data_IF_682570768977
#
_entry.id   IF_682570768977
#
_cell.length_a   1.000
_cell.length_b   1.000
_cell.length_c   1.000
_cell.angle_alpha   90.00
_cell.angle_beta   90.00
_cell.angle_gamma   90.00
#
_symmetry.space_group_name_H-M   'P 1'
#
loop_
_entity.id
_entity.type
_entity.pdbx_description
1 polymer ?
#
# COMPACT_ATOMS: atom_id res chain seq x y z
N UNK A 1 8.64 6.43 -13.02
CA UNK A 1 8.56 5.59 -11.71
C UNK A 1 7.94 4.93 -11.33
N UNK A 2 8.52 3.71 -10.50
CA UNK A 2 7.49 3.44 -9.69
C UNK A 2 7.68 3.69 -8.15
N UNK A 3 6.64 3.98 -7.25
CA UNK A 3 7.03 3.94 -5.90
C UNK A 3 6.49 2.75 -5.27
N UNK A 4 7.12 2.59 -4.67
CA UNK A 4 6.53 1.31 -3.36
C UNK A 4 6.37 2.10 -1.89
N UNK A 5 4.91 2.52 -1.35
CA UNK A 5 4.92 3.71 -0.38
C UNK A 5 4.27 2.33 0.69
N UNK A 6 5.17 2.70 1.75
CA UNK A 6 5.22 1.30 2.72
C UNK A 6 4.75 1.97 4.16
N UNK A 7 3.23 1.56 4.47
CA UNK A 7 3.13 2.90 5.77
C UNK A 7 3.02 1.51 6.98
N UNK A 8 3.60 2.17 7.69
CA UNK A 8 4.37 2.30 9.23
C UNK A 8 3.59 2.46 10.36
N UNK A 9 3.38 1.86 11.38
CA UNK A 9 3.07 2.13 13.01
C UNK A 9 3.69 1.90 13.64
N UNK A 10 5.20 2.18 13.70
CA UNK A 10 5.62 1.48 15.24
C UNK A 10 5.28 1.09 16.21
N UNK A 11 5.16 0.51 17.08
CA UNK A 11 5.60 0.65 19.27
C UNK A 11 6.40 -0.03 19.67
N UNK A 12 6.89 0.74 20.32
CA UNK A 12 8.30 0.16 20.98
C UNK A 12 8.37 -1.39 22.07
N UNK A 13 7.05 -1.22 22.71
CA UNK A 13 6.76 -2.44 23.12
C UNK A 13 6.14 -3.66 22.43
N UNK A 14 5.83 -3.91 21.07
CA UNK A 14 5.40 -4.95 20.32
C UNK A 14 6.43 -5.27 19.41
N UNK A 15 7.53 -6.01 20.14
CA UNK A 15 7.90 -7.33 19.43
C UNK A 15 7.57 -7.80 18.00
N UNK A 16 6.49 -8.25 18.14
CA UNK A 16 5.57 -9.09 16.99
C UNK A 16 5.93 -8.10 15.85
N UNK A 17 4.86 -6.51 15.96
CA UNK A 17 4.74 -5.61 14.77
C UNK A 17 6.21 -5.35 14.33
N UNK A 18 7.00 -5.52 14.84
CA UNK A 18 8.56 -5.14 14.76
C UNK A 18 8.71 -6.37 14.01
N UNK A 19 8.89 -7.81 14.17
CA UNK A 19 9.08 -9.14 13.10
C UNK A 19 8.23 -8.78 11.78
N UNK A 20 7.00 -8.49 11.64
CA UNK A 20 6.14 -8.45 11.02
C UNK A 20 6.97 -7.18 9.88
N UNK A 21 7.39 -6.51 10.30
CA UNK A 21 7.67 -5.21 9.58
C UNK A 21 8.72 -5.34 8.83
N UNK A 22 9.86 -6.52 9.63
CA UNK A 22 10.88 -6.27 9.09
C UNK A 22 10.95 -7.84 7.85
N UNK A 23 10.09 -8.69 8.15
CA UNK A 23 10.11 -9.58 7.07
C UNK A 23 9.42 -9.21 5.63
N UNK A 24 7.71 -8.12 5.81
CA UNK A 24 7.54 -7.52 5.08
C UNK A 24 8.14 -7.14 3.80
N UNK A 25 9.16 -5.90 4.77
CA UNK A 25 9.76 -5.32 4.15
C UNK A 25 11.22 -5.90 3.49
N UNK A 26 11.56 -7.21 4.05
CA UNK A 26 13.07 -7.56 3.55
C UNK A 26 12.17 -8.40 1.92
N UNK A 27 10.82 -8.74 2.57
CA UNK A 27 10.34 -9.73 0.96
C UNK A 27 10.11 -8.72 -0.12
N UNK A 28 9.97 -8.01 0.39
CA UNK A 28 9.55 -6.52 -0.91
C UNK A 28 10.73 -6.56 -1.39
N UNK A 29 11.80 -6.25 -0.72
CA UNK A 29 13.01 -5.70 -1.31
C UNK A 29 13.26 -6.65 -2.35
N UNK A 30 13.42 -8.37 -1.79
CA UNK A 30 13.71 -9.56 -2.39
C UNK A 30 12.86 -9.58 -3.69
N UNK A 31 11.75 -9.44 -3.78
CA UNK A 31 10.73 -9.43 -4.84
C UNK A 31 10.92 -8.65 -6.07
N UNK A 32 11.05 -7.43 -5.31
CA UNK A 32 11.16 -6.30 -6.32
C UNK A 32 12.86 -7.04 -7.10
N UNK A 33 13.44 -6.99 -6.42
CA UNK A 33 15.50 -7.53 -7.30
C UNK A 33 15.02 -8.94 -8.13
N UNK A 34 14.10 -9.87 -7.55
CA UNK A 34 14.19 -11.01 -8.54
C UNK A 34 13.26 -11.11 -9.53
N UNK A 35 12.50 -10.12 -9.91
CA UNK A 35 11.60 -9.37 -10.83
C UNK A 35 12.34 -8.32 -11.88
N UNK A 36 13.20 -7.53 -11.10
CA UNK A 36 14.32 -6.88 -12.16
C UNK A 36 13.47 -6.15 -12.13
N UNK A 37 12.39 -5.23 -11.25
CA UNK A 37 11.51 -4.09 -11.22
C UNK A 37 12.53 -2.43 -11.66
N UNK A 38 13.01 -2.45 -12.39
CA UNK A 38 14.00 -1.39 -12.64
C UNK A 38 12.89 -0.19 -12.23
N UNK A 39 14.09 1.21 -11.83
CA UNK A 39 13.00 2.23 -11.95
C UNK A 39 12.41 2.57 -10.62
N UNK A 40 12.24 1.87 -9.90
CA UNK A 40 11.64 1.89 -8.40
C UNK A 40 12.36 2.44 -7.16
N UNK A 41 11.49 2.77 -6.28
CA UNK A 41 11.93 3.16 -5.06
C UNK A 41 11.34 2.63 -3.95
N UNK A 42 11.56 2.34 -3.00
CA UNK A 42 10.78 1.79 -1.82
C UNK A 42 11.01 3.25 -0.78
N UNK A 43 9.67 3.52 -0.02
CA UNK A 43 9.47 4.69 0.80
C UNK A 43 8.59 3.99 1.63
N UNK A 44 9.48 4.41 3.58
CA UNK A 44 9.02 3.47 4.52
C UNK A 44 8.28 4.97 5.13
N UNK A 45 6.85 4.85 5.34
CA UNK A 45 6.62 6.28 6.15
C UNK A 45 5.87 5.54 7.44
N UNK A 46 6.56 5.72 8.58
CA UNK A 46 6.19 5.78 9.69
C UNK A 46 5.54 7.02 10.73
N UNK A 47 4.06 6.63 10.99
CA UNK A 47 3.71 7.50 11.21
C UNK A 47 3.28 8.56 12.87
N UNK A 48 4.12 7.46 13.61
CA UNK A 48 4.97 8.32 15.33
C UNK A 48 5.56 9.03 15.65
N UNK A 49 5.96 10.20 14.57
CA UNK A 49 6.72 11.39 14.56
C UNK A 49 8.14 11.00 14.17
N UNK A 50 8.64 11.86 14.17
CA UNK A 50 10.16 11.79 13.98
C UNK A 50 10.95 11.09 14.80
N UNK A 51 11.82 10.39 14.48
CA UNK A 51 12.49 9.17 15.77
C UNK A 51 13.67 8.19 15.37
N UNK A 52 14.35 7.71 15.59
CA UNK A 52 15.31 6.45 15.12
C UNK A 52 14.90 5.41 15.67
N UNK A 53 14.18 4.94 14.55
CA UNK A 53 13.79 3.15 14.61
C UNK A 53 14.65 1.99 14.13
N UNK A 54 14.04 0.81 14.28
CA UNK A 54 14.90 -0.22 13.57
C UNK A 54 14.61 -0.03 12.22
N UNK A 55 13.62 0.54 11.39
CA UNK A 55 13.17 0.55 9.88
C UNK A 55 14.28 1.34 9.53
N UNK A 56 15.10 2.21 10.03
CA UNK A 56 16.36 3.31 9.76
C UNK A 56 17.57 2.54 9.25
N UNK A 57 17.63 0.72 9.47
CA UNK A 57 18.56 -0.17 9.41
C UNK A 57 17.87 -1.15 8.15
N UNK A 58 16.79 -0.89 7.66
CA UNK A 58 16.58 -1.96 6.50
C UNK A 58 16.33 -1.60 4.77
N UNK A 59 17.91 0.00 4.67
CA UNK A 59 18.28 -0.11 3.59
C UNK A 59 17.26 0.25 2.81
N UNK A 60 16.10 1.14 3.53
CA UNK A 60 15.44 1.72 2.74
C UNK A 60 15.07 2.89 3.26
N UNK A 61 14.73 4.41 2.29
CA UNK A 61 14.20 5.53 2.76
C UNK A 61 13.31 5.69 3.72
N UNK A 62 13.31 6.56 5.16
CA UNK A 62 12.40 6.58 6.01
C UNK A 62 11.43 7.98 6.09
N UNK A 63 10.33 7.92 5.99
CA UNK A 63 9.70 9.59 5.84
C UNK A 63 9.10 8.89 6.92
N UNK A 64 9.74 10.17 8.07
CA UNK A 64 8.23 10.30 9.46
C UNK A 64 6.96 11.25 9.46
N UNK A 65 6.16 10.69 9.63
CA UNK A 65 5.01 11.94 9.61
C UNK A 65 4.80 11.88 11.07
N UNK A 66 3.57 12.70 11.36
CA UNK A 66 2.59 12.84 13.01
C UNK A 66 1.34 12.33 12.61
N UNK A 67 1.16 11.93 11.74
CA UNK A 67 -0.51 11.48 11.46
C UNK A 67 -1.09 10.46 12.20
N UNK A 68 -0.37 9.81 13.01
CA UNK A 68 -1.06 8.66 14.35
C UNK A 68 -1.48 9.91 15.36
N UNK A 69 -1.17 11.23 15.25
CA UNK A 69 -1.75 11.88 16.79
C UNK A 69 -3.09 13.18 15.73
N UNK A 70 -3.49 13.04 15.33
CA UNK A 70 -4.71 13.25 14.22
C UNK A 70 -5.55 11.97 15.14
N UNK A 71 -6.59 13.88 15.46
CA UNK A 71 -7.54 13.19 16.17
C UNK A 71 -8.86 12.80 15.77
N UNK A 72 -8.67 11.48 15.50
CA UNK A 72 -9.62 10.58 14.89
C UNK A 72 -9.36 8.78 14.91
N UNK A 73 -10.43 8.22 15.08
CA UNK A 73 -10.52 6.96 15.23
C UNK A 73 -10.02 6.35 13.76
N UNK A 74 -10.59 7.08 12.69
CA UNK A 74 -10.30 6.58 11.53
C UNK A 74 -9.38 6.10 10.81
N UNK A 75 -8.28 4.72 11.36
CA UNK A 75 -7.38 4.47 11.07
C UNK A 75 -6.66 4.72 9.22
N UNK A 76 -7.83 4.18 8.56
CA UNK A 76 -7.65 4.27 7.16
C UNK A 76 -7.28 6.07 6.88
N UNK A 77 -8.20 6.70 7.26
CA UNK A 77 -7.80 8.50 7.20
C UNK A 77 -5.99 8.90 7.68
N UNK A 78 -5.81 8.06 8.53
CA UNK A 78 -4.44 8.37 8.93
C UNK A 78 -3.25 7.69 7.86
N UNK A 79 -3.64 6.32 7.49
CA UNK A 79 -2.82 5.96 6.25
C UNK A 79 -3.00 6.88 5.43
N UNK A 80 -4.10 7.19 4.42
CA UNK A 80 -3.96 7.81 3.17
C UNK A 80 -3.43 9.40 3.50
N UNK A 81 -3.52 9.59 4.38
CA UNK A 81 -2.84 11.14 4.67
C UNK A 81 -1.25 10.74 4.86
N UNK A 82 -0.42 10.08 5.24
CA UNK A 82 1.00 9.14 4.76
C UNK A 82 1.27 8.91 3.62
N UNK A 83 0.23 9.14 2.79
CA UNK A 83 0.30 8.12 1.39
C UNK A 83 0.51 9.23 0.66
N UNK A 84 -0.24 10.92 1.04
CA UNK A 84 -0.43 11.96 0.38
C UNK A 84 0.65 12.96 0.75
N UNK A 85 1.40 12.69 2.27
CA UNK A 85 2.12 13.42 2.21
C UNK A 85 3.78 12.88 2.03
N UNK A 86 3.88 11.82 1.39
CA UNK A 86 4.94 10.93 1.13
C UNK A 86 4.71 11.53 -0.61
N UNK A 87 3.58 11.44 -1.05
CA UNK A 87 3.48 11.64 -2.62
C UNK A 87 4.48 13.90 -2.68
N UNK A 88 3.65 14.11 -1.37
CA UNK A 88 4.14 16.04 -1.41
C UNK A 88 5.77 16.17 -1.56
N UNK A 89 6.22 15.44 -0.23
CA UNK A 89 7.47 15.33 0.08
C UNK A 89 8.39 14.83 -0.66
N UNK A 90 8.13 14.15 -1.51
CA UNK A 90 9.05 13.77 -2.66
C UNK A 90 8.08 14.31 -3.75
N UNK A 91 7.76 15.11 -4.15
CA UNK A 91 7.57 15.63 -5.69
C UNK A 91 7.02 14.76 -6.29
N UNK A 92 6.24 13.55 -6.28
CA UNK A 92 5.85 12.27 -7.34
C UNK A 92 5.01 12.70 -7.99
N UNK A 93 5.79 12.41 -9.46
CA UNK A 93 5.19 12.90 -10.71
C UNK A 93 3.39 12.33 -10.71
N UNK A 94 2.50 13.06 -11.26
CA UNK A 94 1.56 12.53 -11.53
C UNK A 94 1.54 11.66 -12.55
N UNK A 95 2.46 10.81 -13.12
CA UNK A 95 2.54 9.82 -14.58
C UNK A 95 3.36 8.78 -13.84
N UNK A 96 4.32 8.85 -12.34
CA UNK A 96 4.49 7.93 -12.06
C UNK A 96 3.42 7.02 -11.18
N UNK A 97 3.79 5.78 -10.84
CA UNK A 97 2.93 4.65 -10.41
C UNK A 97 3.26 4.67 -8.71
N UNK A 98 2.17 4.77 -7.73
CA UNK A 98 2.21 4.50 -6.91
C UNK A 98 1.68 2.70 -6.39
N UNK A 99 2.82 2.17 -5.84
CA UNK A 99 2.06 1.35 -4.81
C UNK A 99 1.96 0.87 -3.34
N UNK A 100 1.08 1.09 -3.08
CA UNK A 100 0.38 1.68 -1.72
C UNK A 100 0.55 0.00 -1.06
N UNK A 101 1.15 -0.36 0.07
CA UNK A 101 1.20 -1.55 1.15
C UNK A 101 1.54 -1.32 2.40
N UNK A 102 0.35 -1.62 3.16
CA UNK A 102 0.41 -1.99 4.52
C UNK A 102 1.72 -2.97 5.10
N UNK A 103 2.63 -2.06 5.77
CA UNK A 103 4.14 -2.92 5.69
C UNK A 103 4.14 -4.32 6.77
N UNK A 104 3.03 -4.43 7.55
CA UNK A 104 3.21 -5.77 7.99
C UNK A 104 2.46 -6.92 7.44
N UNK A 105 2.19 -6.44 5.82
CA UNK A 105 1.49 -7.66 4.83
C UNK A 105 2.49 -7.90 4.73
N UNK A 106 2.48 -9.32 4.15
CA UNK A 106 3.56 -10.42 3.44
C UNK A 106 3.17 -10.54 1.89
N UNK A 107 4.14 -10.01 1.35
CA UNK A 107 4.27 -10.14 -0.29
C UNK A 107 4.35 -11.88 -0.61
N UNK A 108 3.69 -12.58 -1.15
CA UNK A 108 4.34 -14.10 -2.07
C UNK A 108 5.34 -13.79 -3.17
N UNK A 109 6.10 -14.81 -3.20
CA UNK A 109 6.81 -14.46 -4.51
C UNK A 109 6.15 -14.69 -5.77
N UNK A 110 4.87 -15.36 -6.56
CA UNK A 110 4.09 -15.67 -7.46
C UNK A 110 3.17 -14.70 -7.23
N UNK A 111 3.21 -13.83 -6.26
CA UNK A 111 2.26 -12.34 -6.63
C UNK A 111 2.25 -12.12 -8.19
N UNK A 112 0.60 -12.51 -8.18
CA UNK A 112 0.11 -11.96 -9.97
C UNK A 112 0.14 -10.34 -9.70
N UNK A 113 -0.47 -9.23 -8.96
CA UNK A 113 -0.09 -8.25 -8.67
C UNK A 113 1.27 -7.36 -9.28
N UNK A 114 2.63 -8.11 -8.79
CA UNK A 114 3.72 -7.69 -8.74
C UNK A 114 4.57 -7.88 -10.39
N UNK A 115 3.77 -9.11 -10.75
CA UNK A 115 4.36 -9.20 -12.28
C UNK A 115 3.45 -8.80 -12.97
N UNK A 116 1.87 -7.41 -12.82
CA UNK A 116 1.66 -6.96 -13.52
C UNK A 116 2.57 -5.50 -13.36
N UNK A 117 2.64 -4.88 -11.70
CA UNK A 117 3.79 -3.66 -11.60
C UNK A 117 5.05 -3.82 -12.34
N UNK A 118 5.38 -4.51 -12.55
CA UNK A 118 6.97 -5.30 -13.01
C UNK A 118 6.59 -4.13 -14.46
N UNK A 119 5.84 -4.42 -15.34
CA UNK A 119 5.54 -4.07 -16.66
C UNK A 119 4.41 -2.78 -17.25
N UNK A 120 4.09 -2.41 -15.81
CA UNK A 120 3.07 -1.41 -15.81
C UNK A 120 2.99 -0.09 -16.93
N UNK A 121 4.23 0.55 -16.81
CA UNK A 121 4.72 1.15 -17.72
C UNK A 121 4.80 1.14 -19.19
N UNK A 122 4.27 -0.37 -19.60
CA UNK A 122 4.21 -0.94 -20.71
C UNK A 122 2.91 -1.49 -20.94
N UNK A 123 2.13 -1.40 -20.11
CA UNK A 123 0.64 -1.31 -20.06
C UNK A 123 -0.16 -0.51 -20.51
N UNK A 124 -1.43 -0.61 -20.94
CA UNK A 124 -2.44 0.74 -20.67
C UNK A 124 -3.45 0.59 -19.36
N UNK A 125 -2.90 -0.05 -18.41
CA UNK A 125 -3.38 0.05 -17.07
C UNK A 125 -3.12 0.81 -16.26
N UNK A 126 -4.04 2.02 -15.96
CA UNK A 126 -3.83 3.26 -14.70
C UNK A 126 -4.09 2.80 -13.10
N UNK A 127 -4.76 1.48 -13.22
CA UNK A 127 -4.41 1.00 -11.71
C UNK A 127 -4.76 -0.48 -11.62
N UNK A 128 -4.15 -1.21 -10.77
CA UNK A 128 -4.17 -2.79 -10.21
C UNK A 128 -4.70 -2.79 -9.00
N UNK A 129 -5.77 -3.27 -8.56
CA UNK A 129 -6.75 -3.77 -7.55
C UNK A 129 -7.18 -4.74 -7.37
N UNK A 130 -7.99 -5.36 -6.23
CA UNK A 130 -8.86 -6.28 -5.91
C UNK A 130 -10.04 -5.63 -4.95
N UNK A 131 -11.03 -5.61 -5.88
CA UNK A 131 -12.42 -5.14 -5.25
C UNK A 131 -12.71 -6.27 -4.43
N UNK A 132 -13.61 -5.66 -3.31
CA UNK A 132 -14.25 -6.81 -2.61
C UNK A 132 -13.52 -7.58 -1.17
N UNK A 133 -13.83 -7.23 0.11
CA UNK A 133 -12.93 -7.25 1.04
C UNK A 133 -12.37 -9.21 1.60
N UNK A 134 -11.29 -9.11 2.11
CA UNK A 134 -10.24 -9.90 2.10
C UNK A 134 -11.33 -11.72 2.09
N UNK A 135 -11.94 -11.71 2.83
CA UNK A 135 -12.89 -12.74 3.10
C UNK A 135 -14.19 -13.51 2.23
N UNK A 136 -14.11 -12.71 1.02
CA UNK A 136 -14.97 -12.87 -0.34
C UNK A 136 -14.37 -12.70 -1.79
N UNK A 137 -15.21 -13.53 -2.45
CA UNK A 137 -14.62 -13.66 -3.67
C UNK A 137 -14.38 -12.08 -4.15
N UNK A 138 -13.73 -12.17 -5.45
CA UNK A 138 -13.23 -10.88 -6.33
C UNK A 138 -14.88 -10.62 -6.69
N UNK A 139 -15.05 -9.47 -6.46
CA UNK A 139 -16.77 -8.86 -6.93
C UNK A 139 -16.48 -7.39 -7.51
N UNK A 140 -16.45 -7.29 -8.75
CA UNK A 140 -16.35 -6.13 -9.17
C UNK A 140 -17.14 -4.80 -9.13
N UNK A 141 -18.67 -5.33 -8.60
CA UNK A 141 -19.96 -4.32 -8.67
C UNK A 141 -19.84 -4.26 -6.68
N UNK A 142 -18.70 -4.83 -6.25
CA UNK A 142 -18.85 -4.08 -4.32
C UNK A 142 -17.86 -2.42 -5.13
N UNK A 143 -18.38 -1.78 -3.64
CA UNK A 143 -17.93 -0.17 -3.32
C UNK A 143 -16.88 0.01 -2.22
N UNK A 144 -16.25 -1.92 -2.30
CA UNK A 144 -15.19 -2.13 -1.32
C UNK A 144 -13.52 -2.61 -1.62
N UNK A 145 -12.45 -2.31 -2.00
CA UNK A 145 -11.49 -2.93 -1.95
C UNK A 145 -10.25 -3.14 -1.12
N UNK A 146 -9.42 -3.49 -1.21
CA UNK A 146 -8.32 -4.39 -0.56
C UNK A 146 -7.07 -3.18 -0.87
N UNK A 147 -7.19 -2.20 0.37
CA UNK A 147 -5.82 -1.04 0.43
C UNK A 147 -5.00 -1.59 0.74
N UNK A 148 -4.60 -2.87 1.66
CA UNK A 148 -3.43 -3.39 2.05
C UNK A 148 -2.31 -3.63 0.98
N UNK A 149 -2.89 -3.66 -0.07
CA UNK A 149 -1.98 -3.88 -1.66
C UNK A 149 -2.89 -3.13 -3.04
N UNK A 150 -2.10 -2.15 -3.19
CA UNK A 150 -2.95 -1.63 -4.24
C UNK A 150 -2.29 -0.55 -5.40
N UNK A 151 -2.47 -0.61 -6.56
CA UNK A 151 -1.23 0.19 -7.26
C UNK A 151 -2.06 1.10 -8.47
N UNK A 152 -1.90 2.54 -8.45
CA UNK A 152 -2.00 3.29 -9.71
C UNK A 152 -1.69 4.41 -9.71
N UNK A 153 -1.31 4.90 -10.58
CA UNK A 153 -0.86 6.35 -11.23
C UNK A 153 -1.35 7.69 -9.80
N UNK A 154 0.04 8.25 -9.49
CA UNK A 154 0.30 9.52 -8.64
C UNK A 154 -1.17 10.21 -8.83
N UNK A 155 -1.49 10.76 -10.24
CA UNK A 155 -2.85 11.69 -10.14
C UNK A 155 -4.20 11.06 -10.21
N UNK A 156 -4.38 9.77 -9.93
CA UNK A 156 -5.74 8.99 -9.37
C UNK A 156 -5.80 9.19 -8.14
N UNK A 157 -4.04 8.77 -7.57
CA UNK A 157 -4.16 8.80 -5.70
C UNK A 157 -4.54 9.88 -5.12
N UNK A 158 -4.12 11.22 -5.91
CA UNK A 158 -4.02 12.94 -5.45
C UNK A 158 -5.50 12.44 -5.45
N UNK A 159 -6.70 12.14 -6.27
CA UNK A 159 -7.95 12.80 -6.50
C UNK A 159 -8.90 11.71 -5.04
N UNK A 160 -8.05 11.11 -4.01
CA UNK A 160 -8.91 10.35 -2.81
C UNK A 160 -8.93 11.32 -2.49
N UNK A 161 -10.19 11.22 -2.09
CA UNK A 161 -10.99 11.89 -0.85
C UNK A 161 -10.88 11.29 0.46
N UNK A 162 -10.55 12.29 1.44
CA UNK A 162 -10.48 11.87 2.69
C UNK A 162 -11.55 11.22 3.38
N UNK A 163 -11.39 10.23 4.14
CA UNK A 163 -12.75 9.47 4.66
C UNK A 163 -13.15 10.25 5.70
N UNK A 164 -14.90 10.53 6.16
CA UNK A 164 -15.10 10.71 7.44
C UNK A 164 -14.62 10.09 8.48
N UNK A 165 -15.24 9.85 9.21
CA UNK A 165 -15.39 9.34 10.66
C UNK A 165 -15.55 8.18 10.80
N UNK A 166 -16.32 7.72 10.34
CA UNK A 166 -17.17 6.30 10.07
C UNK A 166 -16.74 5.73 8.67
N UNK A 167 -16.21 6.55 7.85
CA UNK A 167 -16.30 5.45 6.36
C UNK A 167 -15.26 5.13 6.13
N UNK A 168 -15.00 3.61 5.85
CA UNK A 168 -13.95 2.96 5.36
C UNK A 168 -13.08 3.61 4.22
N UNK A 169 -11.69 3.62 4.16
CA UNK A 169 -11.33 4.49 3.33
C UNK A 169 -11.12 3.60 2.06
N UNK A 170 -11.19 2.27 2.41
CA UNK A 170 -11.35 1.39 0.86
C UNK A 170 -12.94 1.72 0.03
N UNK A 171 -13.76 2.56 0.27
CA UNK A 171 -14.60 3.09 -0.67
C UNK A 171 -13.98 4.37 -1.14
N UNK A 172 -13.43 4.99 -0.81
CA UNK A 172 -12.63 6.06 -1.30
C UNK A 172 -11.78 5.71 -2.62
N UNK A 173 -11.13 4.56 -2.08
CA UNK A 173 -9.97 3.92 -3.22
C UNK A 173 -10.74 3.52 -3.64
N UNK A 174 -12.00 2.88 -3.69
CA UNK A 174 -12.72 2.08 -4.88
C UNK A 174 -13.76 2.91 -5.66
N UNK A 175 -14.02 3.86 -5.08
CA UNK A 175 -14.42 4.99 -5.93
C UNK A 175 -13.53 5.82 -6.79
N UNK A 176 -11.87 6.12 -6.36
CA UNK A 176 -11.59 6.70 -7.88
C UNK A 176 -11.37 5.73 -8.80
N UNK A 177 -10.79 4.23 -8.32
CA UNK A 177 -10.48 3.42 -9.46
C UNK A 177 -11.56 3.15 -10.10
N UNK A 178 -12.80 3.40 -10.05
CA UNK A 178 -13.98 3.12 -11.04
C UNK A 178 -14.31 4.52 -11.90
N UNK A 179 -13.72 5.66 -11.77
CA UNK A 179 -13.52 6.88 -12.72
C UNK A 179 -12.54 6.33 -13.68
N UNK A 180 -11.68 5.43 -13.55
CA UNK A 180 -10.59 4.83 -14.97
C UNK A 180 -11.40 3.83 -15.41
N UNK A 181 -11.24 4.06 -16.70
CA UNK A 181 -11.90 3.05 -17.50
C UNK A 181 -11.64 1.52 -17.47
N UNK A 182 -12.42 0.62 -17.57
CA UNK A 182 -12.18 -0.38 -16.87
C UNK A 182 -11.75 -1.10 -17.89
N UNK A 183 -11.30 -1.13 -19.42
CA UNK A 183 -10.24 -1.38 -19.87
C UNK A 183 -8.56 -1.16 -19.40
N UNK A 184 -8.75 0.15 -18.51
CA UNK A 184 -7.46 0.27 -17.98
C UNK A 184 -7.41 -0.31 -16.41
N UNK A 185 -7.95 -0.69 -16.17
CA UNK A 185 -7.99 -0.90 -14.40
C UNK A 185 -7.63 -2.60 -14.63
N UNK A 186 -6.82 -3.35 -14.08
CA UNK A 186 -6.26 -4.99 -13.79
C UNK A 186 -6.76 -5.11 -12.05
N UNK A 187 -7.60 -6.23 -12.96
CA UNK A 187 -8.35 -6.88 -11.50
C UNK A 187 -7.83 -7.72 -10.97
N UNK A 188 -6.93 -7.76 -9.92
CA UNK A 188 -6.38 -9.30 -10.00
C UNK A 188 -7.24 -9.76 -9.29
N UNK A 189 -7.43 -11.51 -9.36
CA UNK A 189 -7.95 -12.19 -8.74
C UNK A 189 -7.45 -12.62 -7.59
N UNK A 190 -5.96 -12.69 -6.93
CA UNK A 190 -5.49 -12.69 -5.74
C UNK A 190 -4.14 -11.61 -6.09
N UNK A 191 -4.43 -11.16 -4.91
CA UNK A 191 -2.61 -10.46 -4.62
C UNK A 191 -1.79 -10.56 -4.28
N UNK A 192 -1.69 -11.92 -3.77
CA UNK A 192 -0.28 -12.27 -3.31
C UNK A 192 0.30 -12.09 -2.23
N UNK A 193 -0.83 -11.89 -1.49
CA UNK A 193 -0.38 -11.35 0.39
C UNK A 193 -0.84 -12.12 0.79
N UNK A 194 -0.17 -12.06 2.18
CA UNK A 194 -0.29 -12.74 3.20
C UNK A 194 -0.83 -11.40 4.33
N UNK A 195 -2.23 -11.13 4.91
CA UNK A 195 -2.71 -10.25 5.45
C UNK A 195 -2.72 -10.91 7.01
N UNK A 196 -2.12 -10.03 7.76
CA UNK A 196 -1.88 -9.73 9.60
C UNK A 196 -2.95 -9.34 10.32
N UNK A 197 -4.03 -10.09 10.41
CA UNK A 197 -5.12 -9.50 11.44
C UNK A 197 -4.83 -9.15 12.54
N UNK A 198 -5.29 -7.83 13.18
CA UNK A 198 -4.90 -7.54 14.10
C UNK A 198 -3.31 -7.74 15.26
N UNK A 199 -3.57 -8.21 16.19
CA UNK A 199 -2.16 -9.08 17.15
C UNK A 199 -2.08 -9.63 17.06
N UNK A 200 -2.61 -10.67 16.27
CA UNK A 200 -2.28 -11.88 16.10
C UNK A 200 -1.13 -12.72 14.82
N UNK A 201 -0.62 -13.62 15.04
CA UNK A 201 0.67 -14.24 14.01
C UNK A 201 -0.08 -14.78 13.10
N UNK A 202 -1.94 -14.82 12.92
CA UNK A 202 -2.13 -15.77 11.84
C UNK A 202 -2.15 -14.83 10.83
N UNK A 203 -2.00 -15.33 9.81
CA UNK A 203 -1.74 -14.75 8.41
C UNK A 203 -3.14 -15.70 7.25
N UNK A 204 -3.96 -14.66 6.55
CA UNK A 204 -4.96 -14.78 5.70
C UNK A 204 -4.51 -14.13 4.44
N UNK A 205 -4.28 -15.44 3.15
CA UNK A 205 -3.82 -15.19 2.21
C UNK A 205 -4.71 -14.95 1.43
N UNK A 206 -4.20 -13.84 0.70
CA UNK A 206 -5.38 -13.20 -0.24
C UNK A 206 -5.10 -12.74 -1.58
#
# INVERSE_FOLDING_TARGET
>A
MIYFIVTTSVFDDCPIRKTQYINSIGKLQKIINDLNIDNSKIIIVENNGQRYTFLNTLGCEVFYTSNNSIQTNNKGLKELQDVLDCIDKYNIAPTDFIVKMTGRYILNEDSEFMKIVKDIHKTSYGCVIRYGPYYKPVNHKMDDCITGLIGMYCLYVKQIEKPGEKEAVEWNWAKVTRLINDKHTYIVKKLGINICTTYHSDYVTV
#
